data_IF_882064604658
#
_entry.id   IF_882064604658
#
_cell.length_a   1.000
_cell.length_b   1.000
_cell.length_c   1.000
_cell.angle_alpha   90.00
_cell.angle_beta   90.00
_cell.angle_gamma   90.00
#
_symmetry.space_group_name_H-M   'P 1'
#
loop_
_entity.id
_entity.type
_entity.pdbx_description
1 polymer ?
#
# COMPACT_ATOMS: atom_id res chain seq x y z
N UNK A 1 13.22 -2.76 0.69
CA UNK A 1 13.81 -2.60 -0.40
C UNK A 1 14.82 -2.84 -1.61
N UNK A 2 15.89 -2.52 -1.75
CA UNK A 2 16.93 -2.40 -2.60
C UNK A 2 17.23 -4.25 -2.96
N UNK A 3 17.16 -5.09 -2.04
CA UNK A 3 17.81 -6.28 -1.97
C UNK A 3 17.04 -7.27 -2.96
N UNK A 4 15.35 -6.87 -2.71
CA UNK A 4 14.32 -7.38 -3.80
C UNK A 4 14.40 -6.87 -4.85
N UNK A 5 15.03 -5.92 -5.35
CA UNK A 5 14.90 -5.14 -6.35
C UNK A 5 16.01 -5.95 -7.31
N UNK A 6 17.54 -6.32 -6.61
CA UNK A 6 18.57 -6.22 -7.20
C UNK A 6 18.09 -8.32 -7.84
N UNK A 7 16.99 -8.61 -6.39
CA UNK A 7 16.55 -9.88 -6.82
C UNK A 7 15.58 -9.82 -8.19
N UNK A 8 14.55 -9.22 -8.34
CA UNK A 8 14.37 -8.87 -9.54
C UNK A 8 14.66 -9.03 -10.82
N UNK A 9 15.79 -8.07 -10.69
CA UNK A 9 16.95 -7.71 -11.77
C UNK A 9 17.55 -8.67 -12.12
N UNK A 10 17.96 -9.44 -11.49
CA UNK A 10 18.50 -11.10 -11.98
C UNK A 10 17.73 -11.98 -11.94
N UNK A 11 16.30 -11.92 -11.77
CA UNK A 11 15.35 -12.43 -12.44
C UNK A 11 14.95 -13.82 -10.85
N UNK A 12 15.82 -13.79 -9.86
CA UNK A 12 15.38 -14.83 -8.61
C UNK A 12 14.31 -14.45 -8.01
N UNK A 13 13.51 -13.46 -8.70
CA UNK A 13 12.00 -13.09 -8.28
C UNK A 13 11.49 -12.44 -9.39
N UNK A 14 9.92 -13.14 -9.29
CA UNK A 14 9.28 -12.61 -10.55
C UNK A 14 8.42 -11.11 -10.44
N UNK A 15 8.31 -10.54 -9.13
CA UNK A 15 7.56 -9.90 -8.46
C UNK A 15 7.84 -9.59 -7.07
N UNK A 16 7.60 -8.26 -6.65
CA UNK A 16 7.42 -7.87 -5.10
C UNK A 16 5.77 -6.88 -5.07
N UNK A 17 5.37 -6.94 -4.05
CA UNK A 17 4.30 -6.46 -2.86
C UNK A 17 4.77 -4.94 -2.42
N UNK A 18 4.28 -4.02 -1.85
CA UNK A 18 4.65 -2.76 -0.51
C UNK A 18 5.63 -1.74 -1.08
N UNK A 19 5.34 -1.90 -2.16
CA UNK A 19 6.27 -0.39 -3.00
C UNK A 19 5.36 0.84 -3.02
N UNK A 20 5.77 2.09 -2.36
CA UNK A 20 4.47 3.15 -2.62
C UNK A 20 5.07 4.11 -4.28
N UNK A 21 4.18 4.77 -4.47
CA UNK A 21 4.62 5.34 -6.15
C UNK A 21 6.13 6.06 -5.37
N UNK A 22 5.88 6.99 -5.10
CA UNK A 22 7.05 7.63 -4.16
C UNK A 22 8.22 6.93 -4.29
N UNK A 23 8.20 5.95 -3.31
CA UNK A 23 9.75 5.51 -2.93
C UNK A 23 9.93 4.72 -4.47
N UNK A 24 8.91 3.86 -5.10
CA UNK A 24 9.38 3.41 -6.85
C UNK A 24 10.01 4.60 -7.80
N UNK A 25 9.13 5.65 -8.03
CA UNK A 25 9.87 7.03 -9.02
C UNK A 25 10.99 7.64 -8.18
N UNK A 26 11.04 7.34 -6.49
CA UNK A 26 12.70 7.99 -6.05
C UNK A 26 13.82 7.08 -6.98
N UNK A 27 13.90 5.91 -6.73
CA UNK A 27 14.64 4.70 -6.68
C UNK A 27 15.25 4.55 -8.01
N UNK A 28 13.93 3.95 -9.01
CA UNK A 28 13.95 3.68 -10.45
C UNK A 28 12.72 4.24 -11.09
N UNK A 29 13.37 5.70 -11.40
CA UNK A 29 12.22 6.51 -11.84
C UNK A 29 11.77 5.80 -13.66
N UNK A 30 13.10 4.97 -14.02
CA UNK A 30 13.07 4.40 -15.19
C UNK A 30 11.93 3.39 -15.65
N UNK A 31 12.08 2.87 -14.62
CA UNK A 31 11.84 1.33 -14.75
C UNK A 31 10.06 1.11 -15.06
N UNK A 32 9.26 1.76 -14.72
CA UNK A 32 7.67 1.82 -15.30
C UNK A 32 8.23 2.28 -16.88
N UNK A 33 8.64 3.20 -17.41
CA UNK A 33 8.51 4.22 -18.33
C UNK A 33 9.29 3.04 -19.31
N UNK A 34 10.41 2.38 -19.24
CA UNK A 34 11.04 1.56 -19.81
C UNK A 34 10.00 0.22 -20.05
N UNK A 35 9.40 0.04 -19.11
CA UNK A 35 8.95 -1.19 -19.50
C UNK A 35 9.12 -2.75 -18.65
N UNK A 36 10.12 -2.58 -18.54
CA UNK A 36 11.14 -3.12 -17.30
C UNK A 36 10.36 -3.66 -16.32
N UNK A 37 10.10 -3.07 -15.53
CA UNK A 37 8.47 -3.47 -14.51
C UNK A 37 7.11 -3.23 -14.71
N UNK A 38 6.07 -4.14 -14.69
CA UNK A 38 5.24 -4.14 -14.84
C UNK A 38 4.48 -3.74 -13.42
N UNK A 39 3.30 -2.52 -13.64
CA UNK A 39 2.48 -2.77 -12.28
C UNK A 39 1.41 -3.30 -12.23
N UNK A 40 0.64 -4.69 -11.81
CA UNK A 40 -0.23 -5.21 -12.24
C UNK A 40 -1.51 -5.09 -11.12
N UNK A 41 -1.60 -4.13 -10.07
CA UNK A 41 -2.26 -4.18 -9.06
C UNK A 41 -2.13 -2.66 -8.12
N UNK A 42 -3.14 -2.19 -7.98
CA UNK A 42 -2.57 -1.38 -6.82
C UNK A 42 -3.69 -1.53 -5.13
N UNK A 43 -2.90 -1.19 -4.55
CA UNK A 43 -3.91 -1.25 -2.82
C UNK A 43 -3.89 -0.02 -2.54
N UNK A 44 -5.13 0.10 -2.83
CA UNK A 44 -5.67 1.39 -2.20
C UNK A 44 -7.40 2.19 -2.23
N UNK A 45 -7.56 3.32 -1.62
CA UNK A 45 -9.59 3.41 -1.56
C UNK A 45 -9.23 4.22 -3.18
N UNK A 46 -8.93 4.38 -3.95
CA UNK A 46 -8.36 5.36 -5.19
C UNK A 46 -7.39 5.01 -6.01
N UNK A 47 -7.68 4.67 -7.48
CA UNK A 47 -6.48 4.68 -8.69
C UNK A 47 -5.81 5.94 -8.13
N UNK A 48 -4.31 5.83 -8.52
CA UNK A 48 -3.24 6.48 -8.34
C UNK A 48 -3.50 7.56 -9.29
N UNK A 49 -3.28 9.10 -10.01
CA UNK A 49 -3.19 9.53 -11.16
C UNK A 49 -2.51 8.94 -12.16
N UNK A 50 -2.20 9.07 -13.35
CA UNK A 50 -1.94 8.81 -14.56
C UNK A 50 -1.83 6.84 -14.95
N UNK A 51 -2.42 6.28 -13.56
CA UNK A 51 -2.01 4.63 -13.38
C UNK A 51 -3.64 4.09 -13.10
N UNK A 52 -4.86 4.90 -14.03
CA UNK A 52 -6.14 4.52 -13.66
C UNK A 52 -6.55 3.01 -14.61
N UNK A 53 -5.93 2.97 -15.63
CA UNK A 53 -5.61 1.41 -16.32
C UNK A 53 -5.21 -0.12 -15.75
N UNK A 54 -4.58 0.63 -14.35
CA UNK A 54 -4.35 -0.48 -13.58
C UNK A 54 -5.44 -0.87 -12.18
N UNK A 55 -5.64 -2.20 -12.41
CA UNK A 55 -7.19 -2.03 -11.25
C UNK A 55 -6.65 -2.06 -9.94
N UNK A 56 -7.58 -1.47 -8.89
CA UNK A 56 -7.56 -1.67 -7.71
C UNK A 56 -7.64 -3.11 -6.70
N UNK A 57 -7.06 -3.41 -5.67
CA UNK A 57 -7.32 -4.62 -5.10
C UNK A 57 -8.94 -4.95 -5.02
N UNK A 58 -9.30 -4.17 -4.57
CA UNK A 58 -10.72 -4.42 -4.22
C UNK A 58 -11.72 -4.51 -5.34
N UNK A 59 -11.10 -3.65 -6.69
CA UNK A 59 -12.50 -4.26 -8.06
C UNK A 59 -11.63 -6.13 -8.37
N UNK A 60 -10.69 -6.70 -7.78
CA UNK A 60 -10.72 -7.99 -8.02
C UNK A 60 -11.79 -8.76 -6.81
N UNK A 61 -12.11 -8.26 -5.92
CA UNK A 61 -13.04 -8.73 -5.02
C UNK A 61 -14.30 -9.97 -5.50
N UNK A 62 -14.23 -11.29 -5.24
CA UNK A 62 -14.97 -11.88 -5.75
C UNK A 62 -16.29 -12.16 -4.91
N UNK A 63 -16.48 -11.29 -3.93
CA UNK A 63 -17.68 -11.43 -3.27
C UNK A 63 -17.65 -10.16 -2.20
N UNK A 64 -18.70 -9.56 -1.97
CA UNK A 64 -19.16 -9.15 -0.72
C UNK A 64 -17.98 -8.66 0.32
N UNK A 65 -17.89 -9.70 0.90
CA UNK A 65 -17.73 -10.13 1.94
C UNK A 65 -15.38 -9.68 2.05
N UNK A 66 -15.01 -10.53 0.54
CA UNK A 66 -13.82 -9.95 0.37
C UNK A 66 -13.15 -8.48 0.18
N UNK A 67 -14.65 -7.80 -0.47
CA UNK A 67 -14.63 -6.52 -1.33
C UNK A 67 -14.57 -5.87 -0.06
N UNK A 68 -14.75 -6.47 1.76
CA UNK A 68 -14.81 -5.65 3.11
C UNK A 68 -13.12 -5.55 3.45
N UNK A 69 -12.81 -7.26 3.15
CA UNK A 69 -11.49 -6.84 3.71
C UNK A 69 -10.66 -6.03 3.05
N UNK A 70 -10.79 -6.15 1.79
CA UNK A 70 -9.58 -5.90 0.73
C UNK A 70 -9.71 -4.30 1.26
N UNK A 71 -11.00 -3.58 1.59
CA UNK A 71 -11.47 -2.20 1.61
C UNK A 71 -10.57 -1.77 3.12
N UNK A 72 -10.79 -2.66 4.14
CA UNK A 72 -9.96 -2.55 5.51
C UNK A 72 -8.82 -2.16 5.41
N UNK A 73 -8.09 -3.02 4.65
CA UNK A 73 -6.73 -3.03 4.06
C UNK A 73 -6.00 -1.44 3.65
N UNK A 74 -6.95 -1.61 2.85
CA UNK A 74 -7.06 -0.52 1.60
C UNK A 74 -6.93 0.85 2.14
N UNK A 75 -7.73 1.01 2.85
CA UNK A 75 -8.15 2.36 4.48
C UNK A 75 -6.80 2.10 4.83
N UNK A 76 -5.81 1.47 5.54
CA UNK A 76 -4.71 1.52 6.25
C UNK A 76 -3.93 1.64 5.24
N UNK A 77 -3.55 1.36 4.16
CA UNK A 77 -2.81 1.65 3.02
C UNK A 77 -3.13 3.26 2.87
N UNK A 78 -4.73 3.88 2.85
CA UNK A 78 -4.23 5.01 2.54
C UNK A 78 -4.44 6.03 3.28
N UNK A 79 -4.28 5.38 4.53
CA UNK A 79 -4.31 6.45 5.91
C UNK A 79 -2.62 7.29 5.63
N UNK A 80 -1.75 6.64 4.90
CA UNK A 80 -0.31 6.92 4.53
C UNK A 80 0.34 7.47 5.61
N UNK A 81 0.66 8.90 5.69
CA UNK A 81 1.81 9.79 7.10
C UNK A 81 0.69 10.91 7.19
N UNK A 82 -0.32 10.67 7.99
CA UNK A 82 -0.96 11.10 8.69
C UNK A 82 -0.49 12.48 9.61
N UNK A 83 -0.98 13.69 9.64
CA UNK A 83 -0.83 14.87 10.50
C UNK A 83 -1.85 15.06 11.95
N UNK A 84 -1.27 14.48 12.47
CA UNK A 84 -3.05 14.87 13.65
C UNK A 84 -2.32 15.31 15.19
N UNK A 85 -3.44 15.74 15.89
CA UNK A 85 -3.69 15.90 17.17
C UNK A 85 -4.03 15.25 18.14
N UNK A 86 -3.95 15.85 19.50
CA UNK A 86 -4.13 15.08 20.21
C UNK A 86 -5.51 15.86 20.64
N UNK A 87 -6.43 14.60 21.89
CA UNK A 87 -7.93 14.55 21.82
C UNK A 87 -7.72 15.56 22.73
N UNK A 88 -9.10 16.90 22.67
CA UNK A 88 -9.30 17.87 23.35
C UNK A 88 -8.68 19.30 22.56
N UNK A 89 -7.79 18.97 21.79
CA UNK A 89 -8.01 20.46 20.84
C UNK A 89 -8.89 20.80 20.32
N UNK A 90 -9.21 22.16 20.39
CA UNK A 90 -10.46 23.50 20.54
C UNK A 90 -11.16 23.21 18.83
N UNK A 91 -12.04 22.84 18.53
CA UNK A 91 -12.30 22.68 16.98
C UNK A 91 -12.01 24.14 16.09
N UNK A 92 -11.96 25.04 16.54
CA UNK A 92 -11.43 26.42 15.96
C UNK A 92 -9.79 25.73 15.58
N UNK A 93 -9.20 25.72 16.65
CA UNK A 93 -8.08 24.97 16.11
C UNK A 93 -7.97 24.00 14.60
N UNK A 94 -8.55 22.99 15.40
CA UNK A 94 -8.27 22.21 14.02
C UNK A 94 -8.65 22.32 13.08
N UNK A 95 -9.39 22.97 12.64
CA UNK A 95 -10.32 23.91 11.55
C UNK A 95 -9.00 24.81 10.94
N UNK A 96 -8.32 25.34 11.81
CA UNK A 96 -7.24 26.43 11.44
C UNK A 96 -5.90 25.15 10.89
N UNK A 97 -5.58 24.77 11.22
CA UNK A 97 -4.46 23.38 11.20
C UNK A 97 -4.84 23.09 9.69
N UNK A 98 -6.15 22.22 9.43
CA UNK A 98 -6.84 21.86 8.32
C UNK A 98 -6.81 22.72 7.26
N UNK A 99 -7.28 24.11 7.46
CA UNK A 99 -7.01 24.87 6.84
C UNK A 99 -5.70 25.50 5.88
N UNK A 100 -4.43 25.03 6.70
CA UNK A 100 -3.30 25.64 6.76
C UNK A 100 -2.79 24.50 5.97
N UNK A 101 -2.53 23.46 5.91
CA UNK A 101 -2.79 22.09 5.23
C UNK A 101 -2.99 21.85 4.00
N UNK A 102 -4.38 22.34 3.64
CA UNK A 102 -5.10 22.41 2.29
C UNK A 102 -4.62 23.57 1.29
N UNK A 103 -3.83 24.56 2.34
CA UNK A 103 -3.86 26.18 1.82
C UNK A 103 -2.38 25.22 1.11
N UNK A 104 -1.26 24.84 1.76
CA UNK A 104 0.04 24.62 1.42
C UNK A 104 0.10 23.30 0.85
N UNK A 105 -1.02 21.98 0.60
CA UNK A 105 -1.10 21.46 -0.43
C UNK A 105 -1.52 21.89 -1.81
N UNK A 106 -1.95 23.36 -2.01
CA UNK A 106 -1.66 24.17 -3.32
C UNK A 106 -1.08 24.92 -3.82
N UNK A 107 -0.28 25.51 -2.63
CA UNK A 107 0.66 26.11 -2.95
C UNK A 107 1.60 26.10 -4.21
N UNK A 108 1.81 27.03 -4.70
CA UNK A 108 2.53 26.95 -6.29
C UNK A 108 4.66 26.31 -5.79
N UNK A 109 4.97 27.20 -4.74
CA UNK A 109 6.14 27.12 -4.86
C UNK A 109 6.67 26.01 -3.72
N UNK A 110 6.06 25.55 -2.77
CA UNK A 110 5.56 23.73 -2.33
C UNK A 110 5.89 22.68 -3.15
N UNK A 111 4.63 23.07 -4.00
CA UNK A 111 3.97 21.92 -5.30
C UNK A 111 5.74 21.70 -6.30
N UNK A 112 5.99 22.73 -6.48
CA UNK A 112 7.62 23.48 -7.55
C UNK A 112 8.88 22.75 -6.51
N UNK A 113 8.87 22.80 -5.38
CA UNK A 113 9.88 22.13 -4.42
C UNK A 113 9.65 20.54 -4.52
N UNK A 114 8.63 19.50 -4.24
CA UNK A 114 7.95 18.36 -4.00
C UNK A 114 8.81 18.01 -5.84
N UNK A 115 8.18 18.63 -6.78
CA UNK A 115 8.31 18.52 -8.13
C UNK A 115 10.05 18.23 -8.17
N UNK A 116 10.97 19.20 -7.95
CA UNK A 116 12.02 19.32 -8.11
C UNK A 116 12.94 18.18 -7.17
N UNK A 117 12.03 18.03 -6.09
CA UNK A 117 12.90 16.46 -4.96
C UNK A 117 12.40 15.20 -5.70
N UNK A 118 11.29 15.11 -6.73
CA UNK A 118 10.70 13.59 -6.87
C UNK A 118 9.71 13.53 -6.36
N UNK A 119 9.01 14.17 -5.60
CA UNK A 119 7.64 13.83 -4.45
C UNK A 119 6.47 14.27 -5.01
N UNK A 120 5.69 12.98 -4.98
CA UNK A 120 4.52 13.33 -5.31
C UNK A 120 3.49 13.74 -4.05
N UNK A 121 2.71 14.38 -4.84
CA UNK A 121 1.91 14.84 -3.59
C UNK A 121 0.59 15.17 -4.12
N UNK A 122 -0.28 14.06 -3.43
CA UNK A 122 -1.61 13.89 -3.28
C UNK A 122 -2.02 13.62 -1.77
N UNK A 123 -2.30 14.79 -1.57
CA UNK A 123 -3.36 15.06 0.04
C UNK A 123 -4.50 14.26 -0.06
N UNK A 124 -4.66 13.98 1.32
CA UNK A 124 -6.02 13.49 1.60
C UNK A 124 -6.37 14.76 2.34
N UNK A 125 -7.77 15.50 2.53
CA UNK A 125 -8.26 16.36 3.62
C UNK A 125 -7.98 15.60 4.43
N UNK A 126 -8.55 16.56 5.99
CA UNK A 126 -8.39 15.75 7.45
C UNK A 126 -9.46 15.30 7.62
N UNK A 127 -10.36 15.85 6.78
CA UNK A 127 -12.22 15.08 6.91
C UNK A 127 -12.48 14.27 6.28
N UNK A 128 -11.70 13.65 5.29
CA UNK A 128 -11.68 12.45 4.29
C UNK A 128 -10.85 11.57 5.35
N UNK A 129 -9.73 11.87 5.91
CA UNK A 129 -8.31 10.95 6.12
C UNK A 129 -9.51 10.77 7.76
N UNK A 130 -10.10 11.21 8.52
CA UNK A 130 -11.10 11.27 9.35
C UNK A 130 -12.19 10.01 9.32
N UNK A 131 -12.58 9.72 8.51
CA UNK A 131 -13.62 9.11 8.02
C UNK A 131 -13.06 7.77 7.58
N UNK A 132 -11.97 7.72 7.05
CA UNK A 132 -11.16 6.61 6.38
C UNK A 132 -10.82 5.74 8.04
N UNK A 133 -10.31 6.69 8.80
CA UNK A 133 -9.78 6.00 10.48
C UNK A 133 -10.82 6.09 10.86
N UNK A 134 -12.03 5.94 11.10
CA UNK A 134 -13.87 5.71 11.65
C UNK A 134 -13.83 4.47 10.87
N UNK A 135 -13.99 4.62 9.69
CA UNK A 135 -14.13 3.35 8.86
C UNK A 135 -13.39 2.04 9.30
N UNK A 136 -12.00 1.77 9.92
CA UNK A 136 -11.24 1.26 10.09
C UNK A 136 -11.82 0.82 11.32
N UNK A 137 -11.24 1.87 12.34
CA UNK A 137 -11.50 1.02 13.77
C UNK A 137 -13.04 0.97 14.48
N UNK A 138 -14.51 1.39 13.47
CA UNK A 138 -15.42 0.58 13.41
C UNK A 138 -15.83 -0.65 12.21
N UNK A 139 -14.96 -1.38 12.13
CA UNK A 139 -15.06 -2.22 11.01
C UNK A 139 -15.96 -3.25 11.57
N UNK A 140 -17.05 -3.83 11.10
CA UNK A 140 -17.99 -4.83 11.45
C UNK A 140 -16.91 -6.29 12.14
N UNK A 141 -16.78 -6.62 13.55
CA UNK A 141 -16.44 -7.96 14.03
C UNK A 141 -15.87 -9.09 12.95
N UNK A 142 -17.12 -9.51 12.19
CA UNK A 142 -16.94 -10.59 11.48
C UNK A 142 -15.40 -10.37 9.82
N UNK A 143 -15.82 -9.12 9.58
CA UNK A 143 -14.99 -8.31 8.69
C UNK A 143 -13.22 -8.64 9.53
N UNK A 144 -13.44 -8.06 10.60
CA UNK A 144 -11.80 -8.11 11.50
C UNK A 144 -11.29 -9.37 10.91
N UNK A 145 -12.15 -10.53 12.11
CA UNK A 145 -11.69 -11.99 12.28
C UNK A 145 -11.18 -12.48 10.71
N UNK A 146 -12.70 -11.88 9.82
CA UNK A 146 -11.37 -12.92 8.14
C UNK A 146 -10.58 -12.02 8.06
N UNK A 147 -10.21 -10.37 8.11
CA UNK A 147 -8.99 -10.24 7.89
C UNK A 147 -7.89 -11.10 9.09
N UNK A 148 -7.74 -11.26 10.14
CA UNK A 148 -7.01 -11.97 10.50
C UNK A 148 -6.76 -13.43 10.51
N UNK A 149 -8.18 -13.90 9.58
CA UNK A 149 -7.70 -15.35 8.93
C UNK A 149 -6.93 -15.04 8.01
N UNK A 150 -6.74 -14.18 7.21
CA UNK A 150 -6.35 -14.41 5.76
C UNK A 150 -5.24 -14.13 6.01
N UNK A 151 -4.93 -12.79 7.25
CA UNK A 151 -3.19 -12.89 7.71
C UNK A 151 -2.36 -14.39 8.42
N UNK A 152 -3.15 -15.00 8.98
CA UNK A 152 -2.43 -16.15 9.58
C UNK A 152 -1.90 -16.81 8.47
N UNK A 153 -0.55 -17.65 8.91
CA UNK A 153 0.58 -18.33 8.58
C UNK A 153 0.26 -19.84 8.13
N UNK A 154 -1.22 -20.34 8.62
CA UNK A 154 -1.89 -21.52 8.29
C UNK A 154 -2.78 -21.64 6.90
N UNK A 155 -3.03 -20.48 6.68
CA UNK A 155 -3.64 -20.08 5.23
C UNK A 155 -2.65 -20.17 4.07
N UNK A 156 -1.27 -20.27 4.27
CA UNK A 156 -0.36 -19.88 2.90
C UNK A 156 -0.61 -21.08 1.92
N UNK A 157 -1.50 -20.89 1.02
CA UNK A 157 -1.53 -21.75 -0.07
C UNK A 157 0.12 -22.34 -0.62
N UNK A 158 -0.20 -23.90 -0.71
CA UNK A 158 0.99 -24.32 -0.93
C UNK A 158 1.95 -23.85 -2.59
N UNK A 159 2.80 -23.36 -2.12
CA UNK A 159 3.50 -22.70 -3.74
C UNK A 159 3.28 -23.97 -5.22
N UNK A 160 3.43 -24.86 -4.94
CA UNK A 160 2.47 -25.98 -5.68
C UNK A 160 1.36 -25.82 -6.76
N UNK A 161 0.53 -25.17 -6.01
CA UNK A 161 -0.70 -24.74 -6.42
C UNK A 161 -0.59 -23.69 -7.25
N UNK A 162 0.48 -22.93 -7.42
CA UNK A 162 0.29 -21.24 -8.23
C UNK A 162 1.43 -21.63 -9.37
N UNK A 163 2.27 -22.37 -9.27
CA UNK A 163 3.84 -22.88 -10.12
C UNK A 163 3.83 -23.87 -10.44
N UNK A 164 4.74 -24.14 -11.33
CA UNK A 164 5.70 -25.74 -11.31
C UNK A 164 6.70 -25.95 -10.04
N UNK A 165 6.99 -26.79 -9.84
CA UNK A 165 7.39 -27.66 -8.45
C UNK A 165 8.84 -26.96 -8.81
N UNK A 166 9.41 -26.83 -9.52
CA UNK A 166 10.77 -26.08 -9.77
C UNK A 166 11.09 -24.92 -9.36
N UNK A 167 9.99 -23.71 -8.85
CA UNK A 167 10.29 -22.90 -8.52
C UNK A 167 9.95 -22.56 -6.65
N UNK A 168 9.71 -23.61 -6.67
CA UNK A 168 8.78 -24.30 -4.86
C UNK A 168 10.39 -24.20 -4.25
N UNK A 169 10.85 -23.44 -3.53
CA UNK A 169 12.02 -23.65 -3.13
C UNK A 169 11.57 -25.20 -1.73
N UNK A 170 12.00 -26.28 -2.32
CA UNK A 170 11.99 -27.09 -0.99
C UNK A 170 12.62 -26.62 0.60
N UNK A 171 12.21 -26.90 1.61
CA UNK A 171 12.75 -26.48 3.00
C UNK A 171 14.01 -27.18 2.65
N UNK A 172 15.20 -27.23 2.60
CA UNK A 172 16.00 -28.23 3.11
C UNK A 172 16.25 -28.04 4.91
N UNK A 173 16.09 -29.20 4.69
CA UNK A 173 15.90 -29.73 6.10
C UNK A 173 17.38 -29.60 6.72
N UNK A 174 17.33 -28.98 7.98
CA UNK A 174 18.73 -28.78 8.14
C UNK A 174 18.91 -29.89 8.77
N UNK A 175 20.02 -30.67 8.59
CA UNK A 175 20.61 -31.80 9.56
C UNK A 175 20.76 -31.14 10.76
N UNK A 176 20.49 -31.36 11.70
CA UNK A 176 21.26 -31.39 13.56
C UNK A 176 22.65 -32.30 13.08
N UNK A 177 23.25 -31.39 13.28
CA UNK A 177 24.82 -32.37 13.69
C UNK A 177 24.42 -32.40 15.02
N UNK A 178 24.07 -34.10 15.55
CA UNK A 178 24.22 -34.23 16.41
C UNK A 178 26.05 -34.18 16.45
N UNK A 179 26.64 -33.55 17.87
CA UNK A 179 27.86 -33.51 18.40
C UNK A 179 27.53 -34.36 19.72
#
# INVERSE_FOLDING_TARGET
>A
GNNIDLAMERGEVFGRAGNTFDSLNAVHPTWIKSGTFKIVIQVGLRKEPGYEHIPLAIDLAKNADDRQVIKLYSGVVAVGSPIFTNQGVPRARVAALRKAFDTTMKDPVYLKDMKKKRLFVAPTSGTELQKIVHDIVNAPPAVIAKARSAMSKQQLVPCKKFTSAKYCRSKKKKKKKKS
#
